data_IF_179247467037
#
_entry.id   IF_179247467037
#
_cell.length_a   1.000
_cell.length_b   1.000
_cell.length_c   1.000
_cell.angle_alpha   90.00
_cell.angle_beta   90.00
_cell.angle_gamma   90.00
#
_symmetry.space_group_name_H-M   'P 1'
#
loop_
_entity.id
_entity.type
_entity.pdbx_description
1 polymer ?
#
# COMPACT_ATOMS: atom_id res chain seq x y z
N UNK A 1 -4.59 38.85 5.00
CA UNK A 1 -4.37 37.69 5.05
C UNK A 1 -2.62 37.39 5.40
N UNK A 2 -2.21 38.01 4.23
CA UNK A 2 -0.49 37.98 3.95
C UNK A 2 0.28 39.41 4.92
N UNK A 3 -0.03 39.56 5.99
CA UNK A 3 0.90 40.67 6.68
C UNK A 3 2.09 39.73 7.72
N UNK A 4 3.35 39.80 7.67
CA UNK A 4 4.21 39.53 8.52
C UNK A 4 3.42 39.09 10.15
N UNK A 5 2.40 39.98 10.46
CA UNK A 5 1.58 39.67 11.83
C UNK A 5 0.76 38.09 11.85
N UNK A 6 0.79 37.96 10.52
CA UNK A 6 0.00 36.47 10.52
C UNK A 6 1.25 35.32 10.68
N UNK A 7 2.07 35.49 10.11
CA UNK A 7 3.32 34.47 10.59
C UNK A 7 3.31 34.31 12.12
N UNK A 8 3.20 35.24 12.64
CA UNK A 8 3.61 35.27 14.29
C UNK A 8 2.30 35.00 14.53
N UNK A 9 0.75 35.44 14.79
CA UNK A 9 0.00 34.67 15.28
C UNK A 9 -0.35 33.26 15.05
N UNK A 10 0.12 32.68 13.88
CA UNK A 10 0.00 30.98 13.58
C UNK A 10 0.82 30.58 14.51
N UNK A 11 1.90 31.29 14.48
CA UNK A 11 3.41 30.47 15.34
C UNK A 11 2.57 30.44 16.70
N UNK A 12 2.19 31.72 17.02
CA UNK A 12 1.61 31.67 18.55
C UNK A 12 0.57 31.16 19.07
N UNK A 13 -0.17 31.02 17.74
CA UNK A 13 -1.13 29.61 18.50
C UNK A 13 -1.11 28.07 18.73
N UNK A 14 -0.25 27.91 17.39
CA UNK A 14 -0.28 26.29 17.03
C UNK A 14 1.58 26.30 18.18
N UNK A 15 2.17 27.10 18.25
CA UNK A 15 3.40 26.30 19.10
C UNK A 15 3.50 26.98 20.84
N UNK A 16 2.93 28.06 21.09
CA UNK A 16 2.76 28.91 22.22
C UNK A 16 1.54 28.09 23.15
N UNK A 17 0.33 28.45 22.28
CA UNK A 17 -1.29 28.38 23.34
C UNK A 17 -1.34 27.55 23.37
N UNK A 18 -1.33 26.50 22.10
CA UNK A 18 -1.99 25.23 21.90
C UNK A 18 -0.96 23.87 22.88
N UNK A 19 0.24 24.54 23.36
CA UNK A 19 1.54 23.78 23.99
C UNK A 19 0.97 23.81 25.48
N UNK A 20 1.02 25.24 25.59
CA UNK A 20 0.49 25.46 27.14
C UNK A 20 -0.81 24.85 27.52
N UNK A 21 -2.13 24.80 26.71
CA UNK A 21 -3.38 24.32 26.70
C UNK A 21 -3.04 22.70 27.24
N UNK A 22 -1.96 22.15 25.99
CA UNK A 22 -1.67 20.88 26.22
C UNK A 22 -0.93 20.19 27.31
N UNK A 23 -0.12 21.34 27.91
CA UNK A 23 0.62 21.10 29.31
C UNK A 23 -0.37 20.97 30.29
N UNK A 24 -1.67 21.59 30.34
CA UNK A 24 -2.61 21.72 31.13
C UNK A 24 -3.06 20.57 31.85
N UNK A 25 -2.76 19.47 30.61
CA UNK A 25 -3.23 17.93 31.13
C UNK A 25 -1.86 17.24 31.99
N UNK A 26 -2.09 17.49 33.13
CA UNK A 26 -1.07 17.22 33.56
C UNK A 26 -0.76 15.23 34.04
N UNK A 27 -1.80 14.76 34.03
CA UNK A 27 -1.86 12.91 34.10
C UNK A 27 -0.82 12.61 32.94
N UNK A 28 -0.90 13.25 31.63
CA UNK A 28 0.16 13.02 30.46
C UNK A 28 2.04 13.14 30.60
N UNK A 29 2.24 14.22 31.82
CA UNK A 29 3.42 14.16 31.56
C UNK A 29 4.26 13.83 33.04
N UNK A 30 3.14 12.94 33.95
CA UNK A 30 4.12 11.91 35.29
C UNK A 30 4.97 11.57 35.00
N UNK A 31 4.99 10.71 33.80
CA UNK A 31 6.06 9.50 33.59
C UNK A 31 6.56 10.28 32.06
N UNK A 32 7.10 11.18 31.54
CA UNK A 32 7.69 11.86 30.51
C UNK A 32 7.45 13.71 30.80
N UNK A 33 8.85 13.96 30.13
CA UNK A 33 8.75 15.13 30.33
C UNK A 33 8.02 16.61 29.42
N UNK A 34 7.39 17.34 30.14
CA UNK A 34 6.33 18.23 29.85
C UNK A 34 6.75 19.47 28.66
N UNK A 35 5.89 18.93 27.70
CA UNK A 35 6.59 19.82 26.45
C UNK A 35 6.74 21.50 27.04
N UNK A 36 7.65 21.71 26.40
CA UNK A 36 8.41 23.51 26.50
C UNK A 36 7.56 24.49 25.22
N UNK A 37 6.84 25.36 25.70
CA UNK A 37 6.34 26.31 25.08
C UNK A 37 7.61 27.05 23.99
N UNK A 38 7.46 27.43 22.38
CA UNK A 38 8.17 28.38 22.09
C UNK A 38 7.81 29.75 21.97
N UNK A 39 8.56 30.66 22.39
CA UNK A 39 8.25 32.54 22.29
C UNK A 39 8.67 32.80 20.64
N UNK A 40 7.96 33.60 19.98
CA UNK A 40 8.31 33.74 18.62
C UNK A 40 9.77 35.35 18.71
N UNK A 41 8.80 35.75 19.85
CA UNK A 41 10.10 37.15 19.36
C UNK A 41 11.12 36.65 20.29
N UNK A 42 11.79 36.19 21.51
CA UNK A 42 12.80 34.94 21.83
C UNK A 42 13.76 34.76 20.58
N UNK A 43 12.96 33.83 19.74
CA UNK A 43 13.80 33.15 18.71
C UNK A 43 13.99 34.32 17.46
N UNK A 44 12.80 35.39 17.77
CA UNK A 44 13.05 36.65 16.20
C UNK A 44 14.41 37.25 16.55
N UNK A 45 14.51 37.36 17.64
CA UNK A 45 15.80 38.22 17.54
C UNK A 45 17.50 37.50 17.70
N UNK A 46 17.22 36.37 17.53
CA UNK A 46 18.77 35.51 16.96
C UNK A 46 18.39 35.23 15.66
N UNK A 47 17.08 35.54 14.62
CA UNK A 47 16.82 35.59 13.30
C UNK A 47 18.39 36.80 12.42
N UNK A 48 18.46 37.48 12.83
CA UNK A 48 18.76 39.30 12.32
C UNK A 48 19.91 38.46 11.39
N UNK A 49 20.48 37.64 11.36
CA UNK A 49 21.83 37.57 10.19
C UNK A 49 21.70 36.15 9.57
N UNK A 50 20.17 35.69 9.51
CA UNK A 50 20.15 34.40 8.92
C UNK A 50 19.00 34.50 7.74
N UNK A 51 19.65 34.27 6.52
CA UNK A 51 18.83 34.31 4.91
C UNK A 51 18.07 32.95 5.04
N UNK A 52 16.83 33.20 4.04
CA UNK A 52 15.71 32.19 4.02
C UNK A 52 16.73 30.88 3.03
N UNK A 53 17.52 31.28 1.87
CA UNK A 53 18.23 30.29 1.18
C UNK A 53 19.06 29.32 1.72
N UNK A 54 18.83 29.35 3.30
CA UNK A 54 19.50 28.11 3.93
C UNK A 54 18.82 26.62 3.70
N UNK A 55 17.75 27.02 2.77
CA UNK A 55 16.88 25.65 2.60
C UNK A 55 17.16 25.01 1.53
N UNK A 56 18.50 25.79 0.56
CA UNK A 56 19.34 24.51 -0.53
C UNK A 56 20.27 24.03 0.11
N UNK A 57 20.57 23.45 1.34
CA UNK A 57 21.03 22.32 1.72
C UNK A 57 20.11 21.55 2.72
N UNK A 58 19.45 20.46 1.90
CA UNK A 58 18.78 19.16 1.91
C UNK A 58 19.49 18.56 3.23
N UNK A 59 20.50 17.92 3.43
CA UNK A 59 21.09 17.33 4.40
C UNK A 59 21.47 18.16 5.72
N UNK A 60 21.30 19.47 6.03
CA UNK A 60 21.88 19.52 7.02
C UNK A 60 20.61 20.14 8.11
N UNK A 61 21.22 20.02 9.30
CA UNK A 61 19.84 20.06 10.34
C UNK A 61 19.98 21.51 10.47
N UNK A 62 18.44 22.27 10.00
CA UNK A 62 18.16 23.76 10.82
C UNK A 62 18.18 23.42 11.99
N UNK A 63 18.85 25.12 12.78
CA UNK A 63 18.72 25.60 14.14
C UNK A 63 17.50 26.00 14.05
N UNK A 64 17.09 25.79 15.75
CA UNK A 64 15.73 26.49 15.84
C UNK A 64 15.32 27.86 15.34
N UNK A 65 16.35 29.03 15.21
CA UNK A 65 16.44 30.14 14.76
C UNK A 65 15.92 30.20 12.77
N UNK A 66 17.04 29.09 12.48
CA UNK A 66 16.68 28.74 10.64
C UNK A 66 15.16 28.18 10.52
N UNK A 67 14.65 27.74 11.58
CA UNK A 67 13.42 26.38 10.88
C UNK A 67 12.33 27.95 11.27
N UNK A 68 12.77 29.28 11.85
CA UNK A 68 12.22 30.18 12.52
C UNK A 68 11.95 31.35 11.16
N UNK A 69 12.56 31.09 10.34
CA UNK A 69 13.09 32.00 9.32
C UNK A 69 12.27 31.33 7.95
N UNK A 70 12.46 30.08 7.60
CA UNK A 70 12.45 29.19 6.62
C UNK A 70 10.77 28.94 6.99
N UNK A 71 9.91 28.91 8.29
CA UNK A 71 8.55 28.50 8.24
C UNK A 71 7.60 30.02 8.06
N UNK A 72 8.79 31.35 8.33
CA UNK A 72 8.04 32.58 7.93
C UNK A 72 8.05 32.75 6.46
N UNK A 73 8.78 32.48 5.54
CA UNK A 73 9.10 32.31 4.09
C UNK A 73 8.32 31.86 3.68
N UNK A 74 8.26 30.95 3.48
CA UNK A 74 7.35 29.74 3.32
C UNK A 74 5.54 29.82 3.39
N UNK A 75 5.64 29.81 4.47
CA UNK A 75 4.30 30.61 4.87
C UNK A 75 3.62 31.44 4.20
N UNK A 76 4.21 32.97 3.80
CA UNK A 76 4.36 33.71 3.19
C UNK A 76 3.97 33.39 1.55
N UNK A 77 4.92 32.48 0.81
CA UNK A 77 4.89 32.19 -0.16
C UNK A 77 3.89 31.47 -0.55
N UNK A 78 3.29 30.44 0.24
CA UNK A 78 1.88 29.68 0.29
C UNK A 78 0.95 30.49 -0.08
N UNK A 79 0.87 31.44 1.26
CA UNK A 79 -0.60 32.06 0.84
C UNK A 79 -0.64 33.07 -0.13
N UNK A 80 0.32 33.55 -0.83
CA UNK A 80 0.41 34.50 -1.89
C UNK A 80 0.08 33.98 -3.12
N UNK A 81 0.52 32.37 -2.75
CA UNK A 81 -0.10 31.52 -4.17
C UNK A 81 -1.47 31.50 -4.56
N UNK A 82 -1.93 31.30 -2.99
CA UNK A 82 -3.73 31.56 -3.26
C UNK A 82 -4.56 32.63 -2.93
N UNK A 83 -3.58 33.58 -3.32
CA UNK A 83 -4.53 35.17 -3.67
C UNK A 83 -5.27 35.33 -5.18
N UNK A 84 -5.16 34.44 -5.58
CA UNK A 84 -5.29 34.07 -7.10
C UNK A 84 -6.99 33.92 -6.94
N UNK A 85 -7.59 34.46 -7.86
CA UNK A 85 -9.34 34.81 -7.68
C UNK A 85 -10.53 33.25 -8.09
N UNK A 86 -9.40 32.27 -7.99
CA UNK A 86 -9.99 30.75 -7.85
C UNK A 86 -9.08 29.65 -6.42
N UNK A 87 -9.87 30.14 -5.29
CA UNK A 87 -9.47 29.35 -3.89
C UNK A 87 -8.58 27.98 -4.45
N UNK A 88 -7.63 27.83 -4.46
CA UNK A 88 -6.75 26.76 -4.53
C UNK A 88 -6.96 25.38 -3.04
N UNK A 89 -7.64 24.41 -3.35
CA UNK A 89 -7.00 23.98 -2.49
C UNK A 89 -5.56 23.50 -2.55
N UNK A 90 -4.72 23.85 -1.54
CA UNK A 90 -3.21 23.43 -1.26
C UNK A 90 -3.42 21.90 -1.35
N UNK A 91 -2.29 21.52 -2.16
CA UNK A 91 -2.30 19.38 -1.86
C UNK A 91 -1.10 19.47 -1.48
N UNK A 92 -0.73 18.94 -0.47
CA UNK A 92 1.01 18.81 -0.36
C UNK A 92 1.74 18.24 -1.00
N UNK A 93 2.49 18.40 -1.73
CA UNK A 93 3.54 17.85 -2.58
C UNK A 93 5.01 17.83 -1.88
N UNK A 94 5.33 16.18 -1.44
CA UNK A 94 6.61 16.42 -1.23
C UNK A 94 7.71 16.83 -2.35
N UNK A 95 7.59 17.09 -3.72
CA UNK A 95 8.51 17.56 -4.61
C UNK A 95 8.25 18.92 -4.86
N UNK A 96 7.27 19.37 -4.26
CA UNK A 96 7.10 20.79 -3.99
C UNK A 96 8.31 21.69 -3.01
N UNK A 97 9.27 22.18 -3.45
CA UNK A 97 9.73 23.11 -2.69
C UNK A 97 9.25 23.90 -1.44
N UNK A 98 8.30 24.34 -1.65
CA UNK A 98 7.98 25.51 -0.56
C UNK A 98 7.16 24.74 0.37
N UNK A 99 6.20 23.83 0.06
CA UNK A 99 5.11 22.59 0.89
C UNK A 99 6.06 22.06 1.63
N UNK A 100 7.19 21.37 1.71
CA UNK A 100 8.52 20.27 2.27
C UNK A 100 8.85 21.37 2.81
N UNK A 101 9.58 22.42 2.50
CA UNK A 101 10.02 23.07 3.63
C UNK A 101 9.32 23.75 4.59
N UNK A 102 8.00 24.14 4.69
CA UNK A 102 7.31 24.18 5.54
C UNK A 102 6.57 23.37 6.58
N UNK A 103 6.95 21.84 5.71
CA UNK A 103 6.36 20.78 6.61
C UNK A 103 7.81 20.89 7.73
N UNK A 104 8.91 20.86 6.80
CA UNK A 104 10.42 20.29 7.27
C UNK A 104 10.46 21.27 8.65
N UNK A 105 10.40 22.56 8.49
CA UNK A 105 10.69 23.74 9.51
C UNK A 105 9.48 23.56 10.31
N UNK A 106 7.92 23.69 10.01
CA UNK A 106 6.99 23.16 11.17
C UNK A 106 7.33 21.77 11.96
N UNK A 107 7.53 20.70 11.69
CA UNK A 107 8.38 19.26 12.07
C UNK A 107 9.35 19.80 13.07
N UNK A 108 10.09 20.20 12.81
CA UNK A 108 11.36 20.63 13.72
C UNK A 108 10.88 21.58 14.64
N UNK A 109 10.59 22.37 14.56
CA UNK A 109 10.06 23.47 15.64
C UNK A 109 9.02 22.82 16.46
N UNK A 110 8.17 21.82 16.07
CA UNK A 110 8.02 21.13 16.72
C UNK A 110 8.31 19.74 17.70
N UNK A 111 9.11 19.55 16.93
CA UNK A 111 10.42 18.17 17.08
C UNK A 111 11.17 19.13 19.01
N UNK A 112 11.82 20.40 18.61
CA UNK A 112 12.38 20.84 19.86
C UNK A 112 11.05 21.00 21.10
N UNK A 113 10.07 21.21 20.46
CA UNK A 113 9.25 21.10 21.92
C UNK A 113 9.01 20.07 22.92
N UNK A 114 8.92 18.94 22.00
CA UNK A 114 9.11 18.26 22.87
C UNK A 114 10.64 17.50 23.18
N UNK A 115 11.35 17.94 22.93
CA UNK A 115 12.66 17.57 23.46
C UNK A 115 12.96 16.47 22.21
N UNK A 116 12.80 16.45 21.28
CA UNK A 116 12.98 15.15 19.87
C UNK A 116 13.88 16.28 19.51
N UNK A 117 14.73 15.18 18.76
CA UNK A 117 16.34 15.56 17.92
C UNK A 117 15.42 16.12 16.81
N UNK A 118 15.89 17.46 16.20
CA UNK A 118 15.23 17.65 14.70
C UNK A 118 16.09 16.79 13.32
N UNK A 119 15.20 16.93 12.54
CA UNK A 119 16.00 16.29 11.08
C UNK A 119 16.61 17.31 10.18
N UNK A 120 16.99 17.13 9.25
CA UNK A 120 17.67 17.29 7.78
C UNK A 120 16.14 17.58 6.92
N UNK A 121 15.75 18.29 6.06
CA UNK A 121 14.94 18.37 4.89
C UNK A 121 14.77 17.10 4.15
N UNK A 122 16.23 16.70 4.09
CA UNK A 122 16.45 15.07 2.81
C UNK A 122 15.65 14.05 4.34
N UNK A 123 15.91 14.20 5.00
CA UNK A 123 15.15 12.98 6.38
C UNK A 123 13.99 13.02 6.16
N UNK A 124 13.76 14.21 6.32
CA UNK A 124 11.72 14.75 6.64
C UNK A 124 11.48 13.95 5.28
N UNK A 125 11.74 14.83 4.26
CA UNK A 125 11.53 14.23 2.62
C UNK A 125 11.37 12.55 2.69
N UNK A 126 12.65 12.28 3.09
CA UNK A 126 12.45 10.30 3.02
C UNK A 126 11.78 9.91 4.02
N UNK A 127 11.14 10.36 5.40
CA UNK A 127 10.34 9.68 6.47
C UNK A 127 8.65 10.18 5.62
N UNK A 128 8.20 11.24 4.94
CA UNK A 128 7.37 10.97 3.92
C UNK A 128 7.10 10.51 3.18
N UNK A 129 8.30 9.73 2.50
CA UNK A 129 8.34 8.43 1.61
C UNK A 129 8.50 7.17 2.15
N UNK A 130 7.99 7.21 3.19
CA UNK A 130 7.74 5.87 4.16
C UNK A 130 6.20 4.90 3.45
N UNK A 131 6.36 4.66 1.88
CA UNK A 131 5.95 3.61 1.45
C UNK A 131 6.92 2.42 2.08
N UNK A 132 7.83 2.44 2.93
CA UNK A 132 8.79 1.34 2.98
C UNK A 132 7.96 0.34 3.48
N UNK A 133 7.49 -0.79 2.38
CA UNK A 133 6.79 -2.31 2.11
C UNK A 133 8.13 -2.95 2.45
N UNK A 134 9.06 -2.69 2.84
CA UNK A 134 10.67 -3.44 3.08
C UNK A 134 10.06 -3.91 4.67
N UNK A 135 9.54 -3.69 5.71
CA UNK A 135 9.70 -3.66 6.91
C UNK A 135 7.96 -3.77 7.33
N UNK A 136 7.13 -3.90 6.54
CA UNK A 136 5.68 -4.67 6.38
C UNK A 136 5.72 -5.78 7.18
N UNK A 137 4.94 -6.33 8.14
CA UNK A 137 4.58 -7.63 8.48
C UNK A 137 3.20 -8.08 8.74
N UNK A 138 2.94 -9.29 8.56
CA UNK A 138 1.91 -10.07 9.08
C UNK A 138 1.99 -9.99 10.14
N UNK A 139 1.12 -9.62 11.13
CA UNK A 139 0.86 -9.39 13.02
C UNK A 139 -0.22 -10.39 13.08
N UNK A 140 -0.61 -11.34 13.49
CA UNK A 140 -1.38 -12.31 14.24
C UNK A 140 -1.45 -12.32 15.48
N UNK A 141 -2.33 -11.94 15.76
CA UNK A 141 -3.27 -12.11 17.73
C UNK A 141 -3.49 -13.56 17.91
N UNK A 142 -3.10 -13.99 19.05
CA UNK A 142 -2.93 -15.86 19.69
C UNK A 142 -3.58 -15.71 21.22
N UNK A 143 -4.52 -15.73 20.72
CA UNK A 143 -5.14 -16.14 22.66
C UNK A 143 -4.22 -17.18 23.34
N UNK A 144 -3.55 -17.46 22.81
CA UNK A 144 -3.30 -19.38 24.30
C UNK A 144 -1.47 -19.69 23.04
N UNK A 145 -1.05 -18.31 22.72
CA UNK A 145 -0.24 -18.90 22.15
C UNK A 145 0.94 -18.37 23.29
N UNK A 146 2.57 -18.70 22.48
CA UNK A 146 3.56 -18.64 24.01
C UNK A 146 3.90 -16.64 24.05
N UNK A 147 3.34 -16.19 22.97
CA UNK A 147 3.09 -14.44 22.59
C UNK A 147 1.87 -14.21 22.34
N UNK A 148 1.17 -13.21 22.77
CA UNK A 148 -0.04 -12.82 22.08
C UNK A 148 0.04 -12.14 20.76
N UNK A 149 1.14 -11.56 20.42
CA UNK A 149 1.51 -10.90 19.47
C UNK A 149 2.27 -11.81 18.44
N UNK A 150 2.01 -12.20 17.49
CA UNK A 150 3.27 -13.05 16.79
C UNK A 150 3.12 -11.84 15.09
N UNK A 151 4.47 -12.06 14.62
CA UNK A 151 4.46 -11.70 13.17
C UNK A 151 5.39 -12.83 12.22
N UNK A 152 4.66 -12.48 10.64
CA UNK A 152 5.24 -13.28 9.61
C UNK A 152 5.75 -12.02 8.40
N UNK A 153 6.48 -12.35 7.50
CA UNK A 153 6.74 -12.09 6.70
C UNK A 153 5.74 -12.10 5.23
N UNK A 154 5.40 -10.91 4.91
CA UNK A 154 4.80 -10.61 3.61
C UNK A 154 5.18 -11.77 2.59
N UNK A 155 4.09 -12.53 2.36
CA UNK A 155 4.45 -13.40 0.89
C UNK A 155 4.48 -12.50 -0.09
N UNK A 156 5.18 -13.01 -1.26
CA UNK A 156 5.30 -12.79 -2.60
C UNK A 156 4.03 -12.55 -3.29
N UNK A 157 3.58 -12.03 -4.27
CA UNK A 157 2.42 -12.58 -4.94
C UNK A 157 2.32 -13.57 -5.46
N UNK A 158 0.78 -14.63 -4.90
CA UNK A 158 0.58 -15.81 -5.67
C UNK A 158 0.46 -15.79 -7.26
N UNK A 159 1.47 -16.57 -7.58
CA UNK A 159 1.60 -16.59 -9.09
C UNK A 159 0.47 -16.87 -10.29
N UNK A 160 -0.62 -17.62 -9.33
CA UNK A 160 -1.95 -18.37 -9.55
C UNK A 160 -3.06 -17.48 -8.83
N UNK A 161 -2.74 -16.09 -8.51
CA UNK A 161 -3.86 -14.85 -8.30
C UNK A 161 -4.44 -14.71 -9.23
N UNK A 162 -5.82 -14.76 -9.15
CA UNK A 162 -6.79 -14.58 -10.75
C UNK A 162 -7.11 -12.75 -10.40
N UNK A 163 -6.43 -11.96 -9.87
CA UNK A 163 -6.54 -10.62 -9.82
C UNK A 163 -4.72 -10.16 -9.85
N UNK A 164 -4.57 -11.48 -9.51
CA UNK A 164 -2.84 -10.18 -9.49
C UNK A 164 -1.46 -11.05 -10.38
N UNK A 165 -1.98 -12.25 -10.51
CA UNK A 165 -1.09 -12.77 -11.76
C UNK A 165 -1.62 -12.78 -12.84
N UNK A 166 -1.58 -11.69 -13.43
CA UNK A 166 -1.79 -10.85 -14.82
C UNK A 166 -0.32 -11.48 -15.52
N UNK A 167 0.05 -12.22 -16.98
CA UNK A 167 1.02 -12.40 -17.28
C UNK A 167 1.15 -11.14 -18.30
N UNK A 168 2.05 -10.62 -18.83
CA UNK A 168 2.52 -9.52 -19.48
C UNK A 168 3.49 -10.20 -20.84
N UNK A 169 3.12 -9.31 -22.09
CA UNK A 169 3.97 -9.82 -22.91
C UNK A 169 4.01 -8.03 -23.83
N UNK A 170 4.73 -8.28 -24.54
CA UNK A 170 5.08 -7.38 -25.92
C UNK A 170 4.94 -7.39 -26.95
N UNK A 171 3.88 -6.94 -28.17
CA UNK A 171 3.78 -6.96 -29.21
C UNK A 171 3.83 -5.68 -30.22
N UNK A 172 4.60 -6.33 -30.85
CA UNK A 172 4.83 -5.14 -32.44
C UNK A 172 3.77 -5.55 -33.38
N UNK A 173 3.37 -4.23 -33.70
CA UNK A 173 2.18 -4.22 -34.60
C UNK A 173 2.40 -3.27 -35.71
N UNK A 174 2.44 -3.92 -37.55
CA UNK A 174 2.26 -2.44 -38.00
C UNK A 174 0.57 -2.34 -38.47
N UNK A 175 0.40 -0.70 -37.61
CA UNK A 175 -0.94 -0.03 -37.81
C UNK A 175 -1.78 -0.01 -39.12
N UNK A 176 -1.03 -0.10 -40.15
CA UNK A 176 -1.62 -0.11 -41.37
C UNK A 176 -1.91 -1.85 -42.07
N UNK A 177 -1.90 -2.83 -41.39
CA UNK A 177 -1.67 -3.64 -41.84
C UNK A 177 -2.12 -5.07 -40.62
N UNK A 178 -2.24 -4.69 -39.67
CA UNK A 178 -2.35 -5.89 -38.36
C UNK A 178 -4.18 -5.63 -38.21
N UNK A 179 -4.72 -6.66 -38.42
CA UNK A 179 -6.08 -7.09 -38.02
C UNK A 179 -6.17 -7.98 -36.86
N UNK A 180 -7.51 -7.81 -35.93
CA UNK A 180 -8.00 -8.55 -35.09
C UNK A 180 -7.31 -9.99 -35.53
N UNK A 181 -7.79 -10.56 -36.30
CA UNK A 181 -7.36 -11.89 -37.10
C UNK A 181 -6.17 -12.44 -37.11
N UNK A 182 -5.62 -11.22 -37.52
CA UNK A 182 -3.91 -12.07 -37.39
C UNK A 182 -3.55 -11.78 -36.08
N UNK A 183 -4.20 -11.33 -34.78
CA UNK A 183 -4.06 -10.96 -33.65
C UNK A 183 -4.58 -12.62 -33.07
N UNK A 184 -5.53 -12.99 -33.15
CA UNK A 184 -6.34 -14.09 -32.58
C UNK A 184 -5.49 -15.60 -33.36
N UNK A 185 -5.43 -15.54 -34.71
CA UNK A 185 -4.97 -16.90 -34.90
C UNK A 185 -3.12 -16.69 -35.22
N UNK A 186 -3.36 -15.90 -35.75
CA UNK A 186 -1.41 -16.00 -35.69
C UNK A 186 -0.79 -15.58 -34.73
N UNK A 187 -1.18 -15.09 -33.31
CA UNK A 187 -0.51 -14.55 -31.81
C UNK A 187 -1.12 -15.86 -30.88
N UNK A 188 -2.31 -15.54 -30.80
CA UNK A 188 -3.04 -16.57 -29.64
C UNK A 188 -3.30 -17.92 -29.83
N UNK A 189 -3.63 -18.24 -30.95
CA UNK A 189 -3.32 -19.43 -30.98
C UNK A 189 -2.34 -20.39 -31.92
N UNK A 190 -1.46 -19.64 -32.27
CA UNK A 190 -0.31 -20.49 -33.57
C UNK A 190 0.38 -19.88 -32.50
N UNK A 191 1.06 -19.24 -32.02
CA UNK A 191 1.92 -18.78 -30.93
C UNK A 191 1.89 -19.13 -29.45
N UNK A 192 0.54 -18.99 -28.98
CA UNK A 192 0.65 -18.96 -27.35
C UNK A 192 -0.35 -20.20 -26.88
N UNK A 193 -0.79 -20.98 -27.95
CA UNK A 193 -1.59 -21.84 -27.93
C UNK A 193 -3.47 -21.84 -27.14
N UNK A 194 -3.90 -20.78 -27.41
CA UNK A 194 -4.95 -20.56 -26.83
C UNK A 194 -6.36 -21.59 -27.57
N UNK A 195 -6.62 -21.81 -26.63
CA UNK A 195 -8.14 -22.34 -27.04
C UNK A 195 -9.38 -21.81 -27.76
N UNK A 196 -10.49 -21.97 -28.60
CA UNK A 196 -11.75 -21.46 -29.18
C UNK A 196 -12.26 -20.16 -28.02
N UNK A 197 -12.66 -20.81 -26.70
CA UNK A 197 -13.02 -19.94 -25.74
C UNK A 197 -11.91 -18.77 -24.99
N UNK A 198 -12.17 -17.78 -25.62
CA UNK A 198 -10.93 -16.59 -25.31
C UNK A 198 -11.73 -15.10 -25.83
N UNK A 199 -11.60 -14.06 -24.95
CA UNK A 199 -12.42 -12.91 -25.17
C UNK A 199 -10.68 -12.29 -25.03
N UNK A 200 -11.01 -10.49 -26.00
CA UNK A 200 -9.96 -9.82 -26.06
C UNK A 200 -10.72 -8.61 -25.92
N UNK A 201 -10.15 -7.79 -25.38
CA UNK A 201 -10.72 -6.35 -24.93
C UNK A 201 -9.64 -5.22 -24.45
N UNK A 202 -9.97 -4.05 -24.90
CA UNK A 202 -9.05 -3.12 -24.37
C UNK A 202 -10.12 -2.12 -23.82
N UNK A 203 -9.16 -0.94 -23.75
CA UNK A 203 -9.88 0.25 -23.16
C UNK A 203 -11.02 0.89 -23.24
N UNK A 204 -12.01 0.51 -24.98
CA UNK A 204 -13.23 0.53 -24.81
C UNK A 204 -14.15 -0.07 -25.31
N UNK A 205 -13.65 -1.72 -24.56
CA UNK A 205 -14.76 -2.80 -24.33
C UNK A 205 -13.69 -3.74 -25.30
N UNK A 206 -15.02 -4.77 -25.13
CA UNK A 206 -14.52 -6.42 -26.14
C UNK A 206 -14.76 -5.99 -27.33
N UNK A 207 -13.29 -6.45 -27.65
CA UNK A 207 -13.04 -6.04 -29.29
C UNK A 207 -13.23 -7.54 -30.38
N UNK A 208 -13.19 -8.76 -29.69
CA UNK A 208 -13.32 -9.64 -30.19
C UNK A 208 -14.16 -10.65 -29.02
N UNK A 209 -14.85 -11.61 -29.47
CA UNK A 209 -15.47 -13.24 -28.34
C UNK A 209 -15.75 -13.53 -29.54
N UNK A 210 -15.89 -15.28 -29.00
CA UNK A 210 -16.43 -16.15 -29.71
C UNK A 210 -17.92 -15.94 -30.79
N UNK A 211 -18.77 -15.10 -30.02
CA UNK A 211 -19.77 -14.63 -30.54
C UNK A 211 -20.07 -13.69 -31.33
N UNK A 212 -18.92 -12.65 -31.42
CA UNK A 212 -18.53 -11.61 -31.94
C UNK A 212 -17.42 -11.22 -32.63
N UNK A 213 -17.40 -11.64 -34.06
CA UNK A 213 -16.47 -11.88 -35.09
C UNK A 213 -16.28 -10.78 -36.20
N UNK A 214 -17.56 -10.23 -36.05
CA UNK A 214 -17.69 -9.02 -36.84
C UNK A 214 -16.01 -7.86 -37.07
N UNK A 215 -15.92 -8.28 -36.30
CA UNK A 215 -14.10 -7.28 -35.92
C UNK A 215 -13.23 -7.91 -36.75
N UNK A 216 -12.96 -9.04 -37.28
CA UNK A 216 -12.18 -10.17 -37.34
C UNK A 216 -11.43 -9.31 -38.51
N UNK A 217 -11.90 -8.99 -39.51
CA UNK A 217 -11.40 -8.18 -40.88
C UNK A 217 -10.83 -6.79 -40.56
N UNK A 218 -11.06 -5.98 -39.39
CA UNK A 218 -11.13 -4.66 -39.03
C UNK A 218 -9.59 -4.72 -38.77
N UNK A 219 -8.66 -3.31 -38.69
CA UNK A 219 -7.53 -3.12 -38.12
C UNK A 219 -7.32 -2.93 -36.53
N UNK A 220 -6.57 -3.37 -36.17
CA UNK A 220 -6.37 -2.83 -34.37
C UNK A 220 -6.32 -1.39 -34.31
N UNK A 221 -5.36 -0.86 -35.35
CA UNK A 221 -6.14 0.86 -34.78
C UNK A 221 -7.62 1.69 -35.27
N UNK A 222 -8.46 0.89 -35.86
CA UNK A 222 -9.64 1.45 -36.18
C UNK A 222 -10.54 0.70 -35.27
N UNK A 223 -10.25 -0.41 -34.15
CA UNK A 223 -10.69 -0.96 -33.05
C UNK A 223 -9.75 0.00 -31.82
N UNK A 224 -9.44 1.21 -31.92
CA UNK A 224 -8.89 2.14 -30.80
C UNK A 224 -7.51 1.63 -30.14
N UNK A 225 -6.71 0.58 -31.16
CA UNK A 225 -5.41 0.06 -30.24
C UNK A 225 -4.37 1.03 -30.77
N UNK A 226 -3.82 1.66 -30.37
CA UNK A 226 -2.34 2.84 -30.85
C UNK A 226 -1.29 2.35 -29.78
N UNK A 227 0.08 3.18 -30.21
CA UNK A 227 1.32 2.81 -29.37
C UNK A 227 0.86 2.93 -28.45
N UNK A 228 1.84 1.61 -27.09
CA UNK A 228 1.09 1.85 -26.08
C UNK A 228 0.04 1.56 -25.43
N UNK A 229 -0.84 1.42 -26.58
CA UNK A 229 -2.41 0.91 -25.73
C UNK A 229 -1.83 -0.88 -24.87
N UNK A 230 -3.05 -1.11 -24.09
CA UNK A 230 -3.11 -2.25 -23.66
C UNK A 230 -4.14 -3.43 -24.18
N UNK A 231 -3.70 -4.27 -24.36
CA UNK A 231 -4.85 -5.47 -24.89
C UNK A 231 -5.18 -6.43 -23.90
N UNK A 232 -6.81 -6.53 -23.58
CA UNK A 232 -6.16 -7.77 -22.21
C UNK A 232 -6.74 -8.96 -22.89
N UNK A 233 -6.36 -10.36 -22.51
CA UNK A 233 -6.79 -11.46 -23.18
C UNK A 233 -7.66 -11.84 -22.05
N UNK A 234 -8.40 -12.55 -22.09
CA UNK A 234 -8.99 -13.39 -20.93
C UNK A 234 -9.11 -14.86 -21.58
N UNK A 235 -9.00 -16.28 -20.85
CA UNK A 235 -9.29 -17.43 -20.95
C UNK A 235 -10.31 -17.87 -20.31
N UNK A 236 -11.45 -17.85 -21.34
CA UNK A 236 -12.45 -18.53 -20.52
C UNK A 236 -12.64 -19.66 -20.88
N UNK A 237 -12.16 -20.84 -21.07
CA UNK A 237 -11.83 -22.36 -20.99
C UNK A 237 -12.29 -22.77 -19.41
N UNK A 238 -13.54 -23.78 -19.51
CA UNK A 238 -13.67 -24.32 -18.20
C UNK A 238 -13.04 -25.09 -17.39
N UNK A 239 -12.52 -25.81 -18.12
CA UNK A 239 -11.72 -27.06 -16.77
C UNK A 239 -10.02 -26.11 -16.41
N UNK A 240 -9.27 -25.60 -16.84
CA UNK A 240 -8.14 -24.87 -16.97
C UNK A 240 -7.80 -23.06 -17.75
N UNK A 241 -8.53 -22.45 -17.06
CA UNK A 241 -7.95 -21.34 -17.97
C UNK A 241 -6.87 -20.47 -17.51
N UNK A 242 -6.21 -20.27 -18.68
CA UNK A 242 -5.30 -19.15 -18.27
C UNK A 242 -5.00 -18.21 -17.46
N UNK A 243 -3.73 -17.50 -16.75
CA UNK A 243 -4.47 -15.89 -15.92
C UNK A 243 -4.50 -15.28 -17.14
N UNK A 244 -5.01 -14.04 -16.94
CA UNK A 244 -5.04 -13.06 -17.75
C UNK A 244 -4.12 -12.61 -18.53
N UNK A 245 -3.61 -12.14 -19.79
CA UNK A 245 -2.70 -11.86 -20.74
C UNK A 245 -3.08 -10.26 -21.08
N UNK A 246 -1.91 -9.59 -20.71
CA UNK A 246 -1.59 -8.29 -21.12
C UNK A 246 -0.63 -7.82 -21.95
N UNK A 247 -1.34 -7.79 -23.27
CA UNK A 247 -0.35 -6.82 -24.33
C UNK A 247 -0.14 -5.41 -24.48
N UNK A 248 1.15 -5.36 -24.53
CA UNK A 248 1.11 -3.84 -24.42
C UNK A 248 2.22 -3.61 -26.22
N UNK A 249 1.03 -3.06 -27.04
CA UNK A 249 1.41 -2.84 -28.06
C UNK A 249 2.24 -1.43 -28.36
N UNK A 250 3.45 -2.01 -29.37
CA UNK A 250 4.54 -1.08 -30.10
C UNK A 250 4.44 -1.22 -31.24
N UNK A 251 3.97 0.13 -31.75
CA UNK A 251 3.79 0.22 -33.37
C UNK A 251 5.23 0.64 -33.68
N UNK A 252 5.56 -0.23 -34.97
CA UNK A 252 6.78 -0.05 -35.77
C UNK A 252 6.05 0.04 -36.98
N UNK A 253 6.63 1.46 -37.55
CA UNK A 253 6.25 2.02 -39.42
C UNK A 253 7.38 1.09 -40.10
N UNK A 254 6.67 0.40 -40.67
CA UNK A 254 8.34 -0.36 -42.06
C UNK A 254 8.82 0.83 -42.52
N UNK A 255 10.10 1.17 -42.14
CA UNK A 255 11.21 1.50 -43.48
C UNK A 255 11.66 0.66 -44.39
N UNK A 256 10.81 0.55 -45.46
CA UNK A 256 10.84 0.42 -46.84
C UNK A 256 10.62 -1.34 -47.03
N UNK A 257 10.00 -1.43 -47.82
CA UNK A 257 9.23 -2.84 -48.01
C UNK A 257 10.15 -3.63 -48.77
N UNK A 258 10.96 -4.59 -47.95
CA UNK A 258 11.67 -5.59 -48.37
C UNK A 258 11.56 -7.20 -47.62
N UNK A 259 10.68 -7.98 -47.70
CA UNK A 259 10.47 -9.14 -47.12
C UNK A 259 9.12 -9.72 -46.45
N UNK A 260 8.57 -10.38 -46.54
CA UNK A 260 7.54 -10.96 -46.10
C UNK A 260 7.14 -10.90 -44.16
N UNK A 261 7.38 -9.47 -43.71
CA UNK A 261 7.47 -9.04 -42.25
C UNK A 261 5.50 -9.93 -41.81
N UNK A 262 5.30 -10.28 -40.91
CA UNK A 262 4.01 -10.23 -40.53
C UNK A 262 3.77 -9.36 -39.87
N UNK A 263 2.55 -8.72 -40.24
CA UNK A 263 1.66 -7.70 -39.53
C UNK A 263 1.68 -7.88 -37.89
N UNK A 264 1.33 -8.70 -37.72
CA UNK A 264 2.25 -8.57 -35.55
C UNK A 264 2.75 -10.03 -35.31
N UNK A 265 4.16 -9.29 -34.99
CA UNK A 265 5.07 -10.07 -34.44
C UNK A 265 5.05 -9.63 -32.78
N UNK A 266 5.02 -11.39 -31.94
CA UNK A 266 5.51 -11.25 -30.23
C UNK A 266 6.95 -11.01 -30.29
N UNK A 267 7.47 -10.40 -29.22
CA UNK A 267 8.83 -9.50 -28.83
C UNK A 267 9.64 -11.16 -28.02
N UNK A 268 8.64 -11.84 -27.36
CA UNK A 268 9.00 -12.72 -26.64
C UNK A 268 8.00 -13.32 -25.64
N UNK A 269 8.10 -14.46 -26.26
CA UNK A 269 6.70 -15.72 -25.84
C UNK A 269 6.81 -15.74 -24.08
N UNK A 270 5.73 -15.12 -23.52
CA UNK A 270 5.43 -15.14 -22.27
C UNK A 270 5.66 -16.29 -21.35
N UNK A 271 5.64 -16.71 -20.28
CA UNK A 271 5.15 -18.16 -19.80
C UNK A 271 3.40 -17.43 -18.78
N UNK A 272 2.45 -18.04 -19.39
CA UNK A 272 1.36 -17.97 -19.18
C UNK A 272 1.08 -19.09 -17.67
N UNK A 273 0.71 -18.70 -16.42
CA UNK A 273 0.28 -19.68 -15.80
C UNK A 273 -1.09 -20.42 -16.06
N UNK A 274 -1.40 -21.14 -15.54
CA UNK A 274 -2.84 -21.65 -15.68
C UNK A 274 -3.48 -21.19 -14.60
N UNK A 275 -4.52 -21.03 -13.93
CA UNK A 275 -5.49 -20.36 -13.13
C UNK A 275 -5.12 -22.11 -12.50
N UNK A 276 -5.43 -21.95 -10.59
CA UNK A 276 -5.73 -23.12 -10.40
C UNK A 276 -7.12 -23.88 -10.39
N UNK A 277 -7.22 -24.73 -10.73
CA UNK A 277 -8.67 -25.45 -10.58
C UNK A 277 -9.41 -24.85 -9.00
N UNK A 278 -10.39 -24.30 -8.61
CA UNK A 278 -11.14 -24.26 -7.65
C UNK A 278 -11.71 -25.46 -7.19
N UNK A 279 -11.23 -25.83 -5.76
CA UNK A 279 -11.81 -27.60 -5.31
C UNK A 279 -13.00 -27.50 -5.67
N UNK A 280 -13.23 -28.50 -6.28
CA UNK A 280 -14.77 -28.75 -6.89
C UNK A 280 -15.41 -29.12 -5.16
N UNK A 281 -16.61 -28.65 -4.29
CA UNK A 281 -17.36 -28.83 -3.78
C UNK A 281 -17.03 -30.09 -3.81
N UNK A 282 -16.50 -31.37 -2.73
CA UNK A 282 -16.82 -32.66 -3.11
C UNK A 282 -18.50 -32.90 -2.61
N UNK A 283 -19.69 -33.40 -3.29
CA UNK A 283 -20.71 -33.59 -3.06
C UNK A 283 -20.54 -34.92 -1.80
N UNK A 284 -20.32 -34.46 -0.61
CA UNK A 284 -20.60 -35.13 0.49
C UNK A 284 -21.72 -34.15 1.31
N UNK A 285 -22.66 -35.19 1.23
CA UNK A 285 -23.83 -34.95 2.13
C UNK A 285 -23.08 -34.60 3.41
N UNK A 286 -23.80 -33.19 3.49
CA UNK A 286 -24.31 -32.64 4.72
C UNK A 286 -24.59 -30.84 5.04
N UNK A 287 -25.41 -30.50 4.71
CA UNK A 287 -25.69 -29.33 4.70
C UNK A 287 -25.85 -29.08 6.23
N UNK A 288 -25.54 -28.08 7.07
CA UNK A 288 -25.67 -27.88 8.43
C UNK A 288 -26.86 -27.32 8.13
N UNK A 289 -28.03 -27.45 8.76
CA UNK A 289 -29.63 -26.14 8.53
C UNK A 289 -30.68 -26.90 8.61
N UNK A 290 -30.80 -28.47 8.53
CA UNK A 290 -32.21 -28.99 8.11
C UNK A 290 -32.65 -30.00 9.64
N UNK A 291 -33.36 -29.59 10.57
CA UNK A 291 -33.79 -30.21 11.82
C UNK A 291 -35.09 -31.34 11.34
N UNK A 292 -34.28 -32.46 11.64
CA UNK A 292 -35.50 -33.90 10.88
C UNK A 292 -35.87 -34.20 12.51
N UNK A 293 -37.16 -34.24 12.77
CA UNK A 293 -37.72 -34.45 14.29
C UNK A 293 -37.48 -36.14 14.69
N UNK A 294 -36.98 -36.79 13.86
CA UNK A 294 -37.40 -38.03 14.34
C UNK A 294 -35.65 -38.98 14.57
N UNK A 295 -35.00 -39.06 14.86
CA UNK A 295 -34.08 -39.50 15.29
C UNK A 295 -33.55 -39.57 16.72
N UNK A 296 -33.12 -40.38 17.18
CA UNK A 296 -32.88 -40.13 18.64
C UNK A 296 -31.33 -40.01 18.99
N UNK A 297 -30.59 -39.51 18.87
CA UNK A 297 -28.94 -39.55 19.19
C UNK A 297 -28.24 -40.22 19.61
N UNK A 298 -27.26 -40.61 19.14
CA UNK A 298 -26.21 -42.17 19.51
C UNK A 298 -25.38 -41.54 20.44
N UNK A 299 -24.86 -42.77 20.99
CA UNK A 299 -24.45 -42.74 22.39
C UNK A 299 -22.58 -42.57 21.93
N UNK A 300 -21.77 -41.93 22.86
CA UNK A 300 -20.29 -41.47 22.68
C UNK A 300 -19.63 -42.77 22.60
N UNK A 301 -19.84 -44.12 22.59
CA UNK A 301 -19.00 -45.26 22.84
C UNK A 301 -18.79 -45.78 21.57
N UNK A 302 -19.44 -45.24 20.23
CA UNK A 302 -19.24 -45.57 18.71
C UNK A 302 -18.50 -45.37 18.22
N UNK A 303 -18.45 -43.82 19.00
CA UNK A 303 -17.35 -43.09 18.75
C UNK A 303 -15.71 -43.30 18.95
N UNK A 304 -15.41 -44.34 19.45
CA UNK A 304 -14.31 -44.70 19.60
C UNK A 304 -12.75 -43.91 20.05
N UNK A 305 -13.58 -43.01 21.22
CA UNK A 305 -12.25 -42.19 21.92
C UNK A 305 -12.48 -42.65 23.54
N UNK A 306 -11.64 -43.85 23.66
CA UNK A 306 -11.41 -44.02 25.81
C UNK A 306 -10.00 -43.20 25.49
N UNK A 307 -10.14 -42.10 26.58
CA UNK A 307 -9.60 -41.16 27.58
C UNK A 307 -8.71 -42.58 28.47
N UNK A 308 -7.60 -42.40 28.42
CA UNK A 308 -6.66 -43.85 28.77
C UNK A 308 -4.81 -43.33 28.48
N UNK A 309 -4.23 -42.62 29.35
CA UNK A 309 -2.57 -42.32 29.73
C UNK A 309 -1.89 -43.17 28.62
N UNK A 310 -0.37 -41.96 28.94
CA UNK A 310 0.81 -42.41 28.92
C UNK A 310 1.25 -42.14 27.33
N UNK A 311 1.87 -41.00 27.29
CA UNK A 311 2.70 -40.57 26.51
C UNK A 311 3.95 -39.40 27.30
N UNK A 312 4.91 -40.47 27.87
CA UNK A 312 6.18 -39.92 27.97
C UNK A 312 6.70 -38.91 27.26
N UNK A 313 7.45 -38.07 28.44
CA UNK A 313 8.71 -37.10 28.58
C UNK A 313 9.41 -37.09 27.55
N UNK A 314 9.91 -35.86 27.03
CA UNK A 314 11.31 -36.09 26.50
C UNK A 314 11.16 -34.56 26.84
N UNK A 315 12.11 -34.16 28.14
CA UNK A 315 12.55 -33.02 29.09
C UNK A 315 13.96 -32.75 28.35
N UNK A 316 14.57 -31.77 27.72
CA UNK A 316 15.95 -31.23 27.73
C UNK A 316 15.75 -30.14 29.04
N UNK A 317 16.60 -30.25 30.18
CA UNK A 317 16.62 -29.07 30.94
C UNK A 317 17.81 -28.08 31.05
N UNK A 318 16.90 -27.51 32.03
CA UNK A 318 17.75 -26.24 32.56
C UNK A 318 16.90 -25.90 33.75
N UNK A 319 17.34 -25.88 35.05
CA UNK A 319 16.79 -25.14 36.04
C UNK A 319 17.06 -24.22 36.47
N UNK A 320 15.94 -23.12 37.00
CA UNK A 320 16.34 -22.04 37.25
C UNK A 320 15.86 -22.55 39.03
N UNK A 321 17.25 -21.93 39.47
CA UNK A 321 17.02 -21.87 41.29
C UNK A 321 16.41 -20.35 41.48
N UNK A 322 15.45 -20.51 42.58
CA UNK A 322 15.15 -19.33 43.36
C UNK A 322 15.53 -17.87 42.94
N UNK A 323 14.29 -17.37 42.50
CA UNK A 323 14.12 -15.95 42.77
C UNK A 323 13.36 -15.62 43.72
N UNK A 324 13.50 -14.51 44.56
CA UNK A 324 12.72 -13.83 45.78
C UNK A 324 11.71 -13.12 45.21
N UNK A 325 10.70 -13.59 45.25
CA UNK A 325 9.50 -13.38 46.16
C UNK A 325 8.87 -11.34 46.20
N UNK A 326 9.83 -10.92 44.86
CA UNK A 326 9.17 -9.42 44.76
C UNK A 326 8.61 -9.32 43.22
N UNK A 327 7.25 -9.61 43.05
CA UNK A 327 6.52 -9.54 42.09
C UNK A 327 6.53 -10.07 40.55
N UNK A 328 5.79 -11.48 40.98
CA UNK A 328 5.56 -12.47 39.49
C UNK A 328 3.92 -11.27 39.69
N UNK A 329 3.59 -11.19 38.47
CA UNK A 329 2.34 -10.84 37.42
C UNK A 329 1.49 -12.19 37.76
N UNK A 330 0.44 -11.82 38.68
CA UNK A 330 -0.55 -13.23 38.85
C UNK A 330 -2.02 -12.41 37.99
N UNK A 331 -2.14 -13.30 36.67
CA UNK A 331 -3.07 -12.90 36.00
C UNK A 331 -3.85 -14.25 36.40
N UNK A 332 -5.24 -13.79 37.75
CA UNK A 332 -5.96 -14.82 37.72
C UNK A 332 -7.48 -14.53 37.04
N UNK A 333 -7.45 -14.79 35.82
CA UNK A 333 -9.28 -14.07 35.08
C UNK A 333 -9.93 -15.34 35.57
N UNK A 334 -10.82 -14.54 36.07
CA UNK A 334 -12.39 -15.55 36.40
C UNK A 334 -13.19 -14.25 36.65
N UNK A 335 -13.59 -14.33 35.12
CA UNK A 335 -14.83 -13.81 34.95
C UNK A 335 -15.45 -12.13 34.43
N UNK A 336 -14.83 -11.20 33.30
CA UNK A 336 -16.28 -10.64 32.52
C UNK A 336 -15.85 -9.57 32.81
N UNK A 337 -14.50 -8.22 31.96
CA UNK A 337 -14.23 -7.23 31.97
C UNK A 337 -13.78 -6.54 31.03
N UNK A 338 -14.74 -5.19 30.35
CA UNK A 338 -15.14 -4.79 29.31
C UNK A 338 -13.96 -3.56 29.99
N UNK A 339 -12.87 -2.78 29.06
CA UNK A 339 -12.25 -2.01 29.42
C UNK A 339 -13.19 -0.67 29.40
N UNK A 340 -13.24 -0.43 31.06
CA UNK A 340 -13.98 0.83 31.49
C UNK A 340 -12.66 1.77 31.84
N UNK A 341 -12.81 2.95 30.89
CA UNK A 341 -11.87 4.45 30.86
C UNK A 341 -12.77 5.01 32.27
N UNK A 342 -12.00 5.19 33.49
CA UNK A 342 -12.46 6.16 34.22
C UNK A 342 -12.66 7.62 34.47
N UNK A 343 -13.04 8.52 34.34
CA UNK A 343 -12.84 9.68 34.86
C UNK A 343 -11.42 10.41 35.65
#
# INVERSE_FOLDING_TARGET
MGSPEFAHKVFTKVFKEDIDRLRGMEDMWKMRKAPEPLDFEKIQEETSTIEPTISCNDQKVWTLAEDLVVFKDRLKTLLDTTKSDVKPILVFDKDDVDTLDFVTASANLRATIFGIEPKSKFDTKRKCFRNDHRDTAKIFLERSGARAINSDSLKPPNPNCPVCSVAQARVKIDPERATINDLVQDVLRLQLGYGEELSVSNELGTIYDPDLEDNLTKKLSELGVSNESLITIIDEEDEQPRVNLELVVVTEKPESSTGEQKPITLVKVPEIPRKPRAPTPTVGEHVNGSSDPNKRKRNAEEAGLTNGEDRSKRVASMSVADGDGSNPIVLDETEGGAILIDD
#
